data_IF_870606187380
#
_entry.id   IF_870606187380
#
_cell.length_a   1.000
_cell.length_b   1.000
_cell.length_c   1.000
_cell.angle_alpha   90.00
_cell.angle_beta   90.00
_cell.angle_gamma   90.00
#
_symmetry.space_group_name_H-M   'P 1'
#
loop_
_entity.id
_entity.type
_entity.pdbx_description
1 polymer ?
#
# COMPACT_ATOMS: atom_id res chain seq x y z
N UNK A 1 19.14 24.80 -19.45
CA UNK A 1 19.79 23.25 -18.58
C UNK A 1 18.81 22.64 -18.19
N UNK A 2 19.26 21.40 -18.37
CA UNK A 2 18.22 19.97 -17.29
C UNK A 2 18.84 20.69 -15.53
N UNK A 3 18.00 20.21 -15.12
CA UNK A 3 18.09 19.88 -13.78
C UNK A 3 18.37 19.09 -12.64
N UNK A 4 19.33 18.56 -11.93
CA UNK A 4 19.41 17.40 -11.40
C UNK A 4 18.04 17.16 -10.25
N UNK A 5 18.23 15.80 -10.05
CA UNK A 5 17.12 15.19 -9.31
C UNK A 5 18.15 14.24 -8.29
N UNK A 6 18.02 15.24 -7.00
CA UNK A 6 18.81 14.11 -5.91
C UNK A 6 17.61 13.27 -5.33
N UNK A 7 17.73 11.99 -4.80
CA UNK A 7 17.33 10.62 -4.12
C UNK A 7 18.48 10.25 -3.10
N UNK A 8 17.90 9.20 -2.65
CA UNK A 8 18.91 8.58 -1.65
C UNK A 8 19.83 7.80 -2.19
N UNK A 9 19.29 6.85 -3.68
CA UNK A 9 20.55 6.49 -4.15
C UNK A 9 21.39 6.95 -4.71
N UNK A 10 21.14 8.94 -5.40
CA UNK A 10 22.13 9.77 -6.06
C UNK A 10 22.04 10.63 -6.41
N UNK A 11 22.21 11.04 -7.72
CA UNK A 11 22.26 12.13 -8.24
C UNK A 11 21.70 12.00 -9.80
N UNK A 12 20.57 12.12 -10.31
CA UNK A 12 20.30 12.01 -11.59
C UNK A 12 19.82 12.91 -12.25
N UNK A 13 19.87 12.76 -13.79
CA UNK A 13 19.49 13.72 -14.57
C UNK A 13 18.45 13.13 -16.04
N UNK A 14 17.51 13.58 -15.53
CA UNK A 14 16.49 12.66 -16.43
C UNK A 14 15.63 13.62 -18.01
N UNK A 15 16.13 13.26 -19.17
CA UNK A 15 15.70 13.90 -20.21
C UNK A 15 14.48 12.96 -20.17
N UNK A 16 13.87 13.91 -20.89
CA UNK A 16 11.94 13.40 -20.92
C UNK A 16 11.77 13.67 -22.55
N UNK A 17 11.98 12.70 -23.06
CA UNK A 17 11.71 12.48 -24.79
C UNK A 17 10.28 12.70 -25.49
N UNK A 18 8.96 11.95 -24.61
CA UNK A 18 7.98 12.18 -25.04
C UNK A 18 6.91 12.00 -23.56
N UNK A 19 5.69 13.04 -24.25
CA UNK A 19 4.74 12.87 -22.31
C UNK A 19 3.96 12.69 -23.12
N UNK A 20 3.19 10.62 -22.84
CA UNK A 20 2.06 10.23 -23.25
C UNK A 20 0.74 10.39 -23.13
N UNK A 21 -0.32 11.46 -22.76
CA UNK A 21 -1.61 11.05 -22.38
C UNK A 21 -2.25 10.44 -21.72
N UNK A 22 -1.88 10.23 -20.86
CA UNK A 22 -2.69 9.29 -20.07
C UNK A 22 -4.59 9.39 -20.11
N UNK A 23 -4.85 8.36 -19.91
CA UNK A 23 -6.56 8.36 -19.67
C UNK A 23 -6.87 7.80 -18.32
N UNK A 24 -7.55 8.69 -17.37
CA UNK A 24 -8.24 7.90 -15.86
C UNK A 24 -9.62 7.42 -16.46
N UNK A 25 -10.02 5.96 -17.30
CA UNK A 25 -11.13 5.48 -17.04
C UNK A 25 -11.45 5.20 -15.50
N UNK A 26 -13.08 4.61 -15.75
CA UNK A 26 -13.47 4.22 -14.07
C UNK A 26 -12.71 3.05 -14.16
N UNK A 27 -12.64 2.25 -14.99
CA UNK A 27 -12.06 0.87 -14.40
C UNK A 27 -10.58 0.91 -13.55
N UNK A 28 -9.51 1.50 -14.91
CA UNK A 28 -8.23 1.72 -13.74
C UNK A 28 -8.31 2.99 -12.71
N UNK A 29 -9.63 3.85 -12.51
CA UNK A 29 -9.18 4.60 -11.48
C UNK A 29 -10.17 3.70 -9.93
N UNK A 30 -10.79 2.89 -9.93
CA UNK A 30 -11.22 1.79 -9.15
C UNK A 30 -9.73 1.02 -8.79
N UNK A 31 -9.61 0.63 -9.58
CA UNK A 31 -8.43 -0.51 -9.54
C UNK A 31 -6.88 0.23 -8.53
N UNK A 32 -6.88 1.40 -9.03
CA UNK A 32 -5.75 2.61 -8.45
C UNK A 32 -6.12 2.82 -7.04
N UNK A 33 -7.02 3.24 -6.82
CA UNK A 33 -7.71 3.33 -5.40
C UNK A 33 -7.56 1.78 -4.80
N UNK A 34 -8.57 1.02 -5.53
CA UNK A 34 -8.39 -0.38 -4.15
C UNK A 34 -6.90 -1.18 -3.87
N UNK A 35 -5.91 -0.52 -4.78
CA UNK A 35 -4.88 -0.99 -4.52
C UNK A 35 -4.17 -0.17 -3.95
N UNK A 36 -3.79 1.19 -3.85
CA UNK A 36 -3.52 2.29 -2.84
C UNK A 36 -4.20 1.91 -1.64
N UNK A 37 -5.61 1.92 -1.21
CA UNK A 37 -5.82 1.46 -0.14
C UNK A 37 -5.85 0.03 0.20
N UNK A 38 -5.54 -0.86 -0.16
CA UNK A 38 -5.19 -2.44 -0.01
C UNK A 38 -3.74 -2.55 0.88
N UNK A 39 -2.55 -1.35 0.15
CA UNK A 39 -1.58 -1.22 0.22
C UNK A 39 -1.65 -0.59 1.61
N UNK A 40 -2.63 0.60 2.06
CA UNK A 40 -2.32 1.54 3.20
C UNK A 40 -2.74 0.76 4.58
N UNK A 41 -3.62 0.16 4.26
CA UNK A 41 -4.75 -1.11 5.20
C UNK A 41 -3.41 -1.92 5.60
N UNK A 42 -2.76 -2.88 4.60
CA UNK A 42 -1.54 -3.33 5.50
C UNK A 42 -0.70 -2.77 5.95
N UNK A 43 -0.47 -1.50 5.80
CA UNK A 43 0.60 -1.00 6.57
C UNK A 43 -0.32 -0.53 7.47
N UNK A 44 -1.07 -0.09 8.00
CA UNK A 44 -2.56 -0.03 9.20
C UNK A 44 -2.35 -1.09 9.85
N UNK A 45 -2.96 -1.93 9.62
CA UNK A 45 -2.71 -3.38 10.53
C UNK A 45 -1.37 -4.40 11.10
N UNK A 46 -0.03 -3.88 10.07
CA UNK A 46 0.93 -3.95 10.46
C UNK A 46 1.77 -2.56 12.24
N UNK A 47 0.50 -1.71 12.28
CA UNK A 47 1.25 -1.42 13.19
C UNK A 47 0.38 -1.71 14.80
N UNK A 48 -0.20 -2.51 14.29
CA UNK A 48 -1.50 -2.76 15.46
C UNK A 48 -0.96 -4.42 16.00
N UNK A 49 -0.28 -4.40 16.79
CA UNK A 49 -0.43 -5.76 17.57
C UNK A 49 -1.95 -6.55 18.29
N UNK A 50 -1.96 -7.52 17.15
CA UNK A 50 -3.46 -8.40 17.36
C UNK A 50 -3.35 -9.50 18.28
N UNK A 51 -3.83 -8.75 19.80
CA UNK A 51 -3.98 -9.76 20.95
C UNK A 51 -4.95 -10.45 19.95
N UNK A 52 -4.68 -12.14 20.04
CA UNK A 52 -6.71 -12.71 19.83
C UNK A 52 -6.06 -13.41 21.39
N UNK A 53 -6.81 -13.07 22.41
CA UNK A 53 -7.30 -13.64 23.55
C UNK A 53 -8.56 -14.61 23.12
N UNK A 54 -8.06 -15.84 22.60
CA UNK A 54 -9.22 -17.54 22.48
C UNK A 54 -9.14 -18.20 23.88
N UNK A 55 -9.65 -17.67 24.69
CA UNK A 55 -10.14 -18.72 25.92
C UNK A 55 -11.06 -19.43 25.22
N UNK A 56 -10.82 -21.10 25.46
CA UNK A 56 -11.78 -21.77 25.12
C UNK A 56 -11.98 -22.45 26.39
N UNK A 57 -13.06 -21.88 27.09
CA UNK A 57 -13.98 -22.27 28.17
C UNK A 57 -14.37 -24.09 27.59
N UNK A 58 -13.29 -25.07 27.76
CA UNK A 58 -14.40 -26.36 27.94
C UNK A 58 -14.78 -26.42 28.93
N UNK A 59 -16.33 -26.45 28.90
CA UNK A 59 -17.51 -26.91 29.57
C UNK A 59 -17.27 -28.38 30.03
N UNK A 60 -15.99 -28.83 30.85
CA UNK A 60 -16.28 -30.04 31.58
C UNK A 60 -18.15 -30.67 32.01
N UNK A 61 -18.34 -31.30 31.83
CA UNK A 61 -19.74 -31.91 32.52
C UNK A 61 -19.42 -33.14 33.17
N UNK A 62 -19.10 -32.72 34.18
CA UNK A 62 -18.75 -33.91 35.44
C UNK A 62 -20.50 -34.07 35.94
N UNK A 63 -20.58 -35.62 35.62
CA UNK A 63 -22.10 -35.85 36.27
C UNK A 63 -22.50 -35.96 37.91
#
# INVERSE_FOLDING_TARGET
MLKPIVTAQGVYLLLVEEIVQGELDEQLRYQIISDLFSGWLKQQIGKIEVVKNLELSTTTLED
#
